data_IF_193016771098
#
_entry.id   IF_193016771098
#
_cell.length_a   1.000
_cell.length_b   1.000
_cell.length_c   1.000
_cell.angle_alpha   90.00
_cell.angle_beta   90.00
_cell.angle_gamma   90.00
#
_symmetry.space_group_name_H-M   'P 1'
#
loop_
_entity.id
_entity.type
_entity.pdbx_description
1 polymer ?
#
# COMPACT_ATOMS: atom_id res chain seq x y z
N UNK A 1 33.54 3.79 63.91
CA UNK A 1 33.89 4.09 63.13
C UNK A 1 32.45 3.29 61.57
N UNK A 2 32.25 4.17 61.13
CA UNK A 2 30.67 3.52 60.27
C UNK A 2 31.20 4.18 58.77
N UNK A 3 31.04 2.63 58.23
CA UNK A 3 31.34 2.68 56.87
C UNK A 3 30.10 3.01 56.01
N UNK A 4 29.80 4.08 55.82
CA UNK A 4 28.23 4.43 54.68
C UNK A 4 28.42 3.73 53.70
N UNK A 5 27.31 2.64 53.32
CA UNK A 5 27.75 2.39 51.74
C UNK A 5 26.55 3.05 51.16
N UNK A 6 26.98 4.02 49.97
CA UNK A 6 26.57 4.68 48.98
C UNK A 6 26.16 3.48 48.00
N UNK A 7 23.98 3.20 47.87
CA UNK A 7 23.63 2.77 46.76
C UNK A 7 23.58 3.83 46.23
N UNK A 8 23.63 3.56 44.48
CA UNK A 8 23.67 4.08 43.13
C UNK A 8 22.54 3.72 42.76
N UNK A 9 21.65 3.98 43.06
CA UNK A 9 19.93 3.90 42.69
C UNK A 9 20.00 4.51 40.47
N UNK A 10 20.51 3.70 39.78
CA UNK A 10 20.62 4.11 38.38
C UNK A 10 18.81 3.97 38.13
N UNK A 11 18.60 5.40 37.97
CA UNK A 11 17.15 5.42 37.27
C UNK A 11 16.83 4.88 35.75
N UNK A 12 16.45 3.55 35.53
CA UNK A 12 16.39 3.59 33.64
C UNK A 12 15.06 4.38 33.34
N UNK A 13 15.39 5.56 32.69
CA UNK A 13 14.40 6.37 31.35
C UNK A 13 13.80 5.36 30.73
N UNK A 14 13.11 5.18 31.21
CA UNK A 14 11.81 4.30 30.17
C UNK A 14 11.30 5.64 29.09
N UNK A 15 11.91 5.64 28.03
CA UNK A 15 11.29 6.77 27.20
C UNK A 15 9.90 5.63 26.62
N UNK A 16 8.92 6.28 27.47
CA UNK A 16 7.64 5.64 27.07
C UNK A 16 7.61 6.87 25.50
N UNK A 17 7.95 5.74 24.36
CA UNK A 17 7.22 6.06 23.07
C UNK A 17 5.59 6.30 23.10
N UNK A 18 4.97 7.13 23.07
CA UNK A 18 3.68 7.78 23.10
C UNK A 18 3.26 7.57 21.79
N UNK A 19 2.83 5.88 21.62
CA UNK A 19 1.81 5.95 20.34
C UNK A 19 1.00 6.18 20.70
N UNK A 20 0.84 7.32 19.72
CA UNK A 20 -0.97 8.19 19.58
C UNK A 20 -1.78 7.16 19.81
N UNK A 21 -2.62 7.73 20.40
CA UNK A 21 -3.98 6.39 20.42
C UNK A 21 -4.39 6.49 18.91
N UNK A 22 -4.32 5.41 18.29
CA UNK A 22 -4.64 4.96 17.39
C UNK A 22 -6.24 5.32 16.83
N UNK A 23 -6.25 6.63 15.99
CA UNK A 23 -7.37 7.35 15.96
C UNK A 23 -8.20 6.35 14.83
N UNK A 24 -9.26 6.03 15.40
CA UNK A 24 -10.45 5.28 15.02
C UNK A 24 -10.43 6.10 13.74
N UNK A 25 -10.62 4.68 11.89
CA UNK A 25 -11.13 5.18 10.99
C UNK A 25 -11.86 5.95 10.60
N UNK A 26 -13.35 6.50 11.18
CA UNK A 26 -14.07 7.20 11.08
C UNK A 26 -13.23 8.45 11.54
N UNK A 27 -12.59 8.84 12.59
CA UNK A 27 -12.21 9.70 13.04
C UNK A 27 -11.04 10.27 12.00
N UNK A 28 -10.43 9.75 11.51
CA UNK A 28 -9.51 9.87 10.55
C UNK A 28 -10.27 10.16 9.13
N UNK A 29 -11.12 10.09 8.83
CA UNK A 29 -12.09 10.00 7.42
C UNK A 29 -12.51 11.19 7.78
N UNK A 30 -13.07 10.85 8.90
CA UNK A 30 -13.82 12.99 9.15
C UNK A 30 -12.89 13.88 9.32
N UNK A 31 -11.59 13.12 9.63
CA UNK A 31 -10.87 14.83 9.52
C UNK A 31 -9.83 14.68 7.99
N UNK A 32 -10.21 13.97 7.14
CA UNK A 32 -9.81 13.87 6.01
C UNK A 32 -10.59 12.82 5.03
N UNK A 33 -11.19 12.99 4.15
CA UNK A 33 -12.46 12.49 3.16
C UNK A 33 -11.50 11.67 2.09
N UNK A 34 -10.38 12.12 1.94
CA UNK A 34 -9.49 11.57 0.71
C UNK A 34 -9.35 10.29 1.36
N UNK A 35 -9.17 9.83 2.16
CA UNK A 35 -9.04 8.68 3.42
C UNK A 35 -10.02 7.71 2.87
N UNK A 36 -11.50 7.92 2.81
CA UNK A 36 -12.56 6.72 2.32
C UNK A 36 -11.54 6.61 1.11
N UNK A 37 -10.98 7.09 0.18
CA UNK A 37 -10.72 6.18 -1.05
C UNK A 37 -9.72 5.05 -1.13
N UNK A 38 -9.47 4.64 0.46
CA UNK A 38 -9.04 3.58 0.43
C UNK A 38 -7.82 3.03 0.17
N UNK A 39 -6.89 2.76 -0.92
CA UNK A 39 -5.72 2.62 -2.09
C UNK A 39 -5.62 3.14 -2.78
N UNK A 40 -6.41 4.48 -2.91
CA UNK A 40 -6.07 5.22 -3.92
C UNK A 40 -6.04 6.50 -3.12
N UNK A 41 -5.83 6.88 -1.85
CA UNK A 41 -5.23 7.41 -0.86
C UNK A 41 -3.78 8.10 -1.48
N UNK A 42 -3.65 9.45 -1.45
CA UNK A 42 -2.43 9.95 -2.16
C UNK A 42 -1.51 9.75 -1.15
N UNK A 43 0.10 9.96 -1.28
CA UNK A 43 1.18 9.43 -0.73
C UNK A 43 1.30 10.86 0.35
N UNK A 44 1.82 10.51 1.77
CA UNK A 44 2.07 11.40 2.91
C UNK A 44 2.84 12.59 1.93
N UNK A 45 2.57 14.02 2.37
CA UNK A 45 3.27 15.12 2.29
C UNK A 45 4.22 15.71 3.00
N UNK A 46 4.22 15.05 4.25
CA UNK A 46 4.86 15.36 5.76
C UNK A 46 5.66 13.94 5.95
N UNK A 47 6.98 14.18 5.62
CA UNK A 47 8.04 12.96 6.11
C UNK A 47 8.27 13.40 7.59
N UNK A 48 8.09 12.53 8.77
CA UNK A 48 8.63 12.56 9.51
C UNK A 48 10.20 12.32 9.76
N UNK A 49 10.72 12.84 10.75
CA UNK A 49 11.94 12.77 10.96
C UNK A 49 12.31 11.50 11.07
N UNK A 50 13.86 11.41 11.20
CA UNK A 50 14.31 9.79 10.97
C UNK A 50 14.85 9.41 12.32
N UNK A 51 15.76 8.42 12.93
CA UNK A 51 15.79 8.13 14.02
C UNK A 51 17.49 8.09 13.75
N UNK A 52 18.59 8.65 14.12
CA UNK A 52 19.99 8.57 13.92
C UNK A 52 20.40 7.25 14.12
N UNK A 53 21.21 6.77 13.16
CA UNK A 53 22.25 5.52 13.22
C UNK A 53 22.89 5.82 14.49
N UNK A 54 23.06 4.51 15.32
CA UNK A 54 24.06 4.18 16.03
C UNK A 54 25.30 4.63 16.15
N UNK A 55 26.14 5.24 17.20
CA UNK A 55 27.38 5.53 16.98
C UNK A 55 27.91 5.07 16.28
N UNK A 56 28.88 5.33 15.19
CA UNK A 56 30.02 4.51 14.17
C UNK A 56 29.54 3.66 12.85
N UNK A 57 28.15 3.74 13.26
CA UNK A 57 27.26 3.09 11.85
C UNK A 57 26.74 3.96 10.75
N UNK A 58 27.36 3.70 9.21
CA UNK A 58 27.04 4.29 8.41
C UNK A 58 26.58 3.51 7.59
N UNK A 59 25.48 4.15 6.74
CA UNK A 59 24.35 3.82 5.71
C UNK A 59 25.72 2.96 4.09
N UNK A 60 25.30 1.97 3.90
CA UNK A 60 25.89 1.22 2.61
C UNK A 60 25.33 1.04 1.94
N UNK A 61 24.01 0.11 1.76
CA UNK A 61 23.41 -0.57 0.87
C UNK A 61 22.04 -0.17 1.06
N UNK A 62 20.83 0.03 0.62
CA UNK A 62 19.33 -0.01 0.22
C UNK A 62 18.89 -1.21 -0.66
N UNK A 63 17.82 -1.89 -0.08
CA UNK A 63 16.63 -2.37 -0.75
C UNK A 63 15.46 -2.20 -0.71
N UNK A 64 14.60 -1.43 -1.78
CA UNK A 64 13.55 -0.70 -1.57
C UNK A 64 12.42 -1.69 -2.55
N UNK A 65 11.07 -1.66 -1.61
CA UNK A 65 9.93 -2.03 -2.72
C UNK A 65 9.03 -1.01 -2.68
N UNK A 66 8.90 -0.61 -3.70
CA UNK A 66 8.08 0.50 -3.99
C UNK A 66 6.36 -0.16 -4.89
N UNK A 67 5.06 0.49 -4.35
CA UNK A 67 4.15 0.39 -5.00
C UNK A 67 4.16 1.38 -6.21
N UNK A 68 3.13 1.04 -7.45
CA UNK A 68 3.17 2.22 -8.78
C UNK A 68 2.59 3.36 -7.98
N UNK A 69 2.55 4.07 -8.39
CA UNK A 69 1.97 5.69 -7.92
C UNK A 69 0.40 5.91 -8.71
N UNK A 70 0.20 7.64 -8.35
CA UNK A 70 -1.31 8.05 -8.75
C UNK A 70 -1.24 7.81 -10.24
N UNK A 71 -2.60 7.25 -10.54
CA UNK A 71 -3.18 7.18 -11.90
C UNK A 71 -4.23 7.31 -12.11
N UNK A 72 -5.16 7.37 -13.14
CA UNK A 72 -6.32 7.51 -12.92
C UNK A 72 -7.29 6.26 -12.57
N UNK A 73 -8.74 6.23 -13.08
CA UNK A 73 -9.01 5.03 -12.52
C UNK A 73 -8.71 3.97 -13.90
N UNK A 74 -9.11 2.44 -13.43
CA UNK A 74 -8.73 1.47 -14.20
C UNK A 74 -8.78 1.49 -15.28
N UNK A 75 -10.59 1.80 -15.74
CA UNK A 75 -11.24 1.83 -16.96
C UNK A 75 -11.97 3.41 -17.25
N UNK A 76 -12.02 4.02 -18.50
CA UNK A 76 -12.90 4.62 -18.52
C UNK A 76 -14.59 4.52 -18.51
N UNK A 77 -15.27 3.28 -18.43
CA UNK A 77 -15.47 2.96 -18.54
C UNK A 77 -16.90 3.48 -17.36
N UNK A 78 -16.47 3.65 -16.55
CA UNK A 78 -17.32 4.39 -14.89
C UNK A 78 -17.42 5.78 -15.23
N UNK A 79 -16.24 6.17 -16.00
CA UNK A 79 -16.27 7.89 -16.21
C UNK A 79 -17.24 8.30 -17.03
N UNK A 80 -17.36 7.25 -18.49
CA UNK A 80 -18.59 7.21 -19.33
C UNK A 80 -20.35 7.25 -18.71
N UNK A 81 -20.20 5.68 -17.80
CA UNK A 81 -21.14 5.81 -17.28
C UNK A 81 -22.26 6.63 -16.64
N UNK A 82 -20.82 7.22 -14.99
CA UNK A 82 -21.11 8.47 -14.61
C UNK A 82 -22.48 9.89 -15.25
N UNK A 83 -20.88 9.97 -16.37
CA UNK A 83 -21.40 11.62 -17.16
C UNK A 83 -22.96 11.21 -17.84
N UNK A 84 -22.98 9.86 -18.55
CA UNK A 84 -24.34 9.67 -18.96
C UNK A 84 -25.13 9.26 -18.21
N UNK A 85 -25.01 9.18 -17.16
CA UNK A 85 -26.72 8.95 -15.49
C UNK A 85 -26.39 10.75 -15.83
N UNK A 86 -25.64 11.34 -15.01
CA UNK A 86 -26.18 12.94 -15.30
C UNK A 86 -26.50 13.83 -15.96
N UNK A 87 -26.10 13.28 -17.31
CA UNK A 87 -26.51 14.37 -18.08
C UNK A 87 -27.73 13.54 -18.62
N UNK A 88 -28.42 12.36 -18.21
CA UNK A 88 -29.84 11.92 -18.66
C UNK A 88 -30.69 13.03 -17.53
N UNK A 89 -30.01 12.67 -16.04
CA UNK A 89 -30.82 13.05 -15.18
C UNK A 89 -31.31 14.54 -15.04
N UNK A 90 -30.13 15.39 -15.72
CA UNK A 90 -30.19 16.64 -16.41
C UNK A 90 -31.30 17.21 -17.29
N UNK A 91 -31.49 16.50 -18.54
CA UNK A 91 -32.33 16.70 -19.65
C UNK A 91 -33.79 16.31 -19.21
N UNK A 92 -33.92 15.78 -17.59
CA UNK A 92 -35.47 14.81 -17.18
C UNK A 92 -35.66 15.95 -16.32
N UNK A 93 -35.08 17.11 -15.79
CA UNK A 93 -35.08 17.68 -14.55
C UNK A 93 -34.80 16.94 -13.07
N UNK A 94 -34.18 15.60 -13.33
CA UNK A 94 -34.49 14.84 -12.38
C UNK A 94 -33.30 14.94 -10.76
N UNK A 95 -32.34 15.87 -11.48
CA UNK A 95 -31.02 16.34 -10.38
C UNK A 95 -31.54 16.66 -9.34
N UNK A 96 -30.81 16.38 -8.00
CA UNK A 96 -31.22 17.01 -6.99
C UNK A 96 -30.13 18.26 -7.23
N UNK A 97 -30.22 19.36 -5.84
CA UNK A 97 -28.80 20.08 -6.30
C UNK A 97 -27.96 19.53 -5.98
N UNK A 98 -27.07 18.82 -5.25
CA UNK A 98 -25.90 17.87 -4.93
C UNK A 98 -25.94 17.68 -6.24
N UNK A 99 -26.67 17.04 -6.95
CA UNK A 99 -26.39 15.72 -8.27
C UNK A 99 -26.13 16.96 -9.49
N UNK A 100 -26.85 18.51 -9.41
CA UNK A 100 -26.45 19.43 -10.34
C UNK A 100 -24.99 20.04 -10.03
N UNK A 101 -24.29 19.94 -9.06
CA UNK A 101 -22.94 20.22 -8.68
C UNK A 101 -22.16 19.18 -8.90
N UNK A 102 -22.54 18.04 -8.80
CA UNK A 102 -21.93 17.04 -9.10
C UNK A 102 -21.59 17.11 -10.71
N UNK A 103 -22.38 17.27 -11.64
CA UNK A 103 -22.39 17.37 -12.71
C UNK A 103 -21.77 18.31 -13.28
N UNK A 104 -22.10 19.66 -12.81
CA UNK A 104 -20.81 20.64 -13.12
C UNK A 104 -19.78 20.39 -12.69
N UNK A 105 -19.38 19.38 -12.06
CA UNK A 105 -17.93 19.39 -11.27
C UNK A 105 -17.13 17.91 -12.42
N UNK A 106 -18.24 17.12 -12.65
CA UNK A 106 -17.73 16.05 -13.35
C UNK A 106 -17.25 16.20 -15.01
N UNK A 107 -18.28 17.51 -15.45
CA UNK A 107 -18.30 17.66 -16.91
C UNK A 107 -16.96 18.69 -17.15
N UNK A 108 -16.39 19.30 -16.07
CA UNK A 108 -15.09 20.07 -15.93
C UNK A 108 -13.62 19.20 -15.88
N UNK A 109 -14.02 18.16 -15.00
CA UNK A 109 -13.09 17.43 -15.34
C UNK A 109 -13.08 16.05 -16.18
N UNK A 110 -14.25 15.70 -16.78
CA UNK A 110 -14.71 14.52 -17.60
C UNK A 110 -13.44 14.59 -18.79
N UNK A 111 -13.15 15.62 -20.06
CA UNK A 111 -12.59 16.37 -20.81
C UNK A 111 -10.89 15.19 -20.67
N UNK A 112 -10.67 15.62 -19.21
CA UNK A 112 -8.98 15.24 -19.00
C UNK A 112 -8.88 13.53 -18.05
N UNK A 113 -9.95 13.31 -17.96
CA UNK A 113 -10.23 12.02 -17.63
C UNK A 113 -10.37 10.47 -19.19
N UNK A 114 -10.81 10.98 -20.15
CA UNK A 114 -11.74 10.06 -20.96
C UNK A 114 -10.55 10.00 -21.69
N UNK A 115 -10.13 8.41 -21.79
CA UNK A 115 -9.37 8.03 -22.97
C UNK A 115 -7.84 8.02 -21.95
N UNK A 116 -7.99 7.89 -20.76
CA UNK A 116 -6.99 8.02 -19.99
C UNK A 116 -6.88 6.57 -18.78
N UNK A 117 -7.73 6.11 -18.76
CA UNK A 117 -8.10 4.76 -18.16
C UNK A 117 -6.34 3.97 -17.54
N UNK A 118 -6.25 3.79 -15.95
CA UNK A 118 -5.45 3.03 -16.31
C UNK A 118 -3.67 3.71 -16.55
N UNK A 119 -3.59 5.34 -16.78
CA UNK A 119 -2.60 5.81 -17.12
C UNK A 119 -2.10 6.92 -15.84
N UNK A 120 -1.03 6.52 -15.89
CA UNK A 120 -0.18 7.48 -14.87
C UNK A 120 -0.74 9.25 -15.04
N UNK A 121 -0.94 9.73 -14.03
CA UNK A 121 -1.08 11.33 -13.81
C UNK A 121 0.05 11.38 -14.14
N UNK A 122 0.47 13.03 -14.09
CA UNK A 122 1.52 13.87 -13.44
C UNK A 122 1.60 13.61 -12.23
N UNK A 123 1.02 13.95 -11.18
CA UNK A 123 0.92 13.79 -9.55
C UNK A 123 1.43 13.13 -9.32
N UNK A 124 1.19 11.22 -9.88
CA UNK A 124 2.00 10.65 -9.87
C UNK A 124 3.49 10.55 -10.51
N UNK A 125 4.12 11.34 -11.36
CA UNK A 125 5.16 11.10 -12.01
C UNK A 125 6.40 11.77 -10.69
N UNK A 126 5.64 13.21 -10.35
CA UNK A 126 6.19 13.52 -9.34
C UNK A 126 6.25 13.00 -7.87
N UNK A 127 5.62 12.47 -7.27
CA UNK A 127 5.60 11.55 -6.51
C UNK A 127 6.93 10.22 -6.40
N UNK A 128 7.39 10.03 -6.97
CA UNK A 128 8.57 8.81 -7.32
C UNK A 128 10.01 9.56 -7.43
N UNK A 129 9.58 10.77 -8.12
CA UNK A 129 11.27 11.88 -8.26
C UNK A 129 11.59 12.42 -7.12
N UNK A 130 10.41 12.58 -6.25
CA UNK A 130 10.25 13.00 -5.21
C UNK A 130 10.98 12.28 -3.69
N UNK A 131 10.37 10.79 -3.82
CA UNK A 131 10.95 9.50 -3.03
C UNK A 131 12.39 10.03 -3.44
N UNK A 132 13.03 9.55 -4.50
CA UNK A 132 13.91 9.22 -5.05
C UNK A 132 14.91 10.45 -4.87
N UNK A 133 14.63 11.55 -4.95
CA UNK A 133 15.28 13.05 -3.96
C UNK A 133 15.79 12.55 -2.74
N UNK A 134 14.48 11.93 -2.20
CA UNK A 134 14.59 12.33 -0.58
C UNK A 134 15.29 11.37 0.22
N UNK A 135 15.45 10.14 -0.57
CA UNK A 135 16.24 9.07 -0.61
C UNK A 135 17.65 9.00 -0.85
N UNK A 136 18.06 10.15 -1.82
CA UNK A 136 19.70 10.35 -2.26
C UNK A 136 20.12 11.55 -1.19
N UNK A 137 19.04 12.69 -0.70
CA UNK A 137 19.54 13.17 -0.24
C UNK A 137 19.57 12.70 1.88
N UNK A 138 18.73 11.33 2.18
CA UNK A 138 18.89 11.13 3.42
C UNK A 138 19.91 9.80 3.15
N UNK A 139 20.39 9.60 2.63
CA UNK A 139 21.48 8.54 2.70
C UNK A 139 22.64 8.70 1.53
N UNK A 140 23.05 9.93 1.56
CA UNK A 140 24.24 10.38 0.20
C UNK A 140 25.32 9.70 0.13
N UNK A 141 26.15 8.77 1.32
CA UNK A 141 27.03 7.82 1.59
C UNK A 141 26.79 6.85 0.71
N UNK A 142 25.19 6.13 0.44
CA UNK A 142 25.21 4.74 -0.91
C UNK A 142 25.42 5.21 -2.28
N UNK A 143 25.08 6.56 -2.42
CA UNK A 143 24.92 7.24 -4.01
C UNK A 143 26.76 7.64 -3.82
N UNK A 144 27.25 8.28 -3.28
CA UNK A 144 28.72 8.65 -3.52
C UNK A 144 29.68 7.40 -4.25
N UNK A 145 30.02 7.67 -5.10
CA UNK A 145 31.15 6.66 -5.62
C UNK A 145 31.44 6.80 -6.92
N UNK A 146 32.71 6.39 -7.66
CA UNK A 146 33.21 6.64 -8.81
C UNK A 146 32.34 5.64 -9.78
N UNK A 147 31.92 4.72 -9.09
CA UNK A 147 30.80 3.55 -9.87
C UNK A 147 29.82 3.25 -8.91
N UNK A 148 28.87 3.75 -8.83
CA UNK A 148 27.55 2.97 -7.91
C UNK A 148 26.52 2.28 -9.11
N UNK A 149 26.54 0.84 -8.52
CA UNK A 149 25.44 0.34 -9.28
C UNK A 149 24.09 -0.25 -8.91
N UNK A 150 23.27 0.09 -9.68
CA UNK A 150 21.75 0.09 -8.87
C UNK A 150 21.18 -0.89 -9.59
N UNK A 151 20.52 -1.76 -9.43
CA UNK A 151 19.61 -2.02 -10.22
C UNK A 151 18.27 -2.65 -9.78
N UNK A 152 17.33 -1.98 -10.58
CA UNK A 152 16.43 -1.58 -10.92
C UNK A 152 15.19 -2.82 -11.79
N UNK A 153 14.11 -3.15 -10.78
CA UNK A 153 13.24 -4.10 -11.26
C UNK A 153 11.60 -3.33 -11.26
N UNK A 154 10.83 -4.22 -11.86
CA UNK A 154 9.20 -4.14 -11.93
C UNK A 154 8.86 -5.09 -12.44
N UNK A 155 7.75 -5.23 -12.01
CA UNK A 155 6.66 -6.59 -12.51
C UNK A 155 6.12 -5.84 -13.86
N UNK A 156 5.56 -6.45 -15.07
CA UNK A 156 5.58 -6.23 -16.65
C UNK A 156 4.61 -5.25 -16.54
N UNK A 157 3.79 -4.71 -16.08
CA UNK A 157 2.62 -4.05 -15.75
C UNK A 157 3.41 -2.54 -16.12
N UNK A 158 2.74 -1.29 -17.04
CA UNK A 158 3.27 -0.50 -17.66
C UNK A 158 3.47 0.47 -16.73
N UNK A 159 2.09 0.86 -15.57
CA UNK A 159 2.66 1.75 -14.87
C UNK A 159 3.53 1.76 -13.57
N UNK A 160 4.06 0.09 -13.37
CA UNK A 160 5.06 -0.19 -12.83
C UNK A 160 6.37 0.01 -13.53
N UNK A 161 6.68 -0.26 -14.91
CA UNK A 161 7.39 0.29 -15.20
C UNK A 161 7.92 1.69 -15.56
N UNK A 162 7.36 2.38 -15.73
CA UNK A 162 7.01 3.67 -15.57
C UNK A 162 7.41 4.41 -14.26
N UNK A 163 6.84 4.12 -13.48
CA UNK A 163 7.30 3.96 -11.97
C UNK A 163 8.83 4.24 -11.73
N UNK A 164 9.41 2.51 -11.96
CA UNK A 164 10.87 2.66 -12.36
C UNK A 164 11.22 3.39 -12.74
N UNK A 165 11.06 3.72 -14.19
CA UNK A 165 11.80 4.77 -14.87
C UNK A 165 11.95 6.49 -13.99
N UNK A 166 10.64 6.69 -13.87
CA UNK A 166 10.85 8.24 -13.28
C UNK A 166 11.56 8.04 -11.76
N UNK A 167 11.33 6.98 -11.33
CA UNK A 167 12.32 6.98 -9.71
C UNK A 167 14.02 7.11 -10.12
N UNK A 168 14.40 6.68 -11.19
CA UNK A 168 16.33 6.19 -11.61
C UNK A 168 16.07 7.34 -12.63
N UNK A 169 15.46 8.05 -13.05
CA UNK A 169 15.64 9.33 -13.72
C UNK A 169 15.66 10.36 -12.65
N UNK A 170 15.25 10.23 -11.76
CA UNK A 170 15.79 11.71 -10.72
C UNK A 170 16.76 11.16 -9.95
N UNK A 171 17.41 9.96 -9.58
CA UNK A 171 18.69 9.32 -9.57
C UNK A 171 19.64 10.09 -10.45
N UNK A 172 19.58 9.43 -11.51
CA UNK A 172 20.46 10.05 -12.58
C UNK A 172 20.44 11.50 -12.83
N UNK A 173 19.58 12.03 -12.82
CA UNK A 173 19.77 13.59 -12.75
C UNK A 173 20.53 14.26 -12.03
N UNK A 174 20.56 13.47 -10.59
CA UNK A 174 21.30 14.16 -9.25
C UNK A 174 22.70 13.60 -9.45
N UNK A 175 22.87 12.43 -9.97
CA UNK A 175 24.31 12.14 -9.78
C UNK A 175 24.47 11.17 -11.60
N UNK A 176 25.09 11.75 -12.43
CA UNK A 176 25.25 11.42 -13.87
C UNK A 176 26.12 9.85 -13.80
N UNK A 177 26.61 10.25 -12.33
CA UNK A 177 28.05 8.59 -12.71
C UNK A 177 27.18 7.57 -11.96
N UNK A 178 25.80 7.28 -11.65
CA UNK A 178 24.87 6.18 -11.39
C UNK A 178 25.16 5.10 -12.20
N UNK A 179 25.16 3.69 -12.33
CA UNK A 179 25.28 2.91 -12.94
C UNK A 179 24.03 1.85 -12.91
N UNK A 180 22.95 2.38 -13.43
CA UNK A 180 21.50 2.07 -13.40
C UNK A 180 21.08 0.92 -14.21
N UNK A 181 20.81 -0.54 -14.07
CA UNK A 181 20.26 -1.37 -14.71
C UNK A 181 18.86 -1.40 -14.50
N UNK A 182 17.55 -1.24 -15.28
CA UNK A 182 16.49 -1.01 -15.26
C UNK A 182 16.19 -2.77 -16.37
N UNK A 183 15.60 -3.43 -15.60
CA UNK A 183 14.72 -4.94 -15.81
C UNK A 183 13.58 -4.55 -15.38
N UNK A 184 12.90 -5.44 -16.80
CA UNK A 184 11.22 -6.16 -16.71
C UNK A 184 11.23 -7.25 -16.97
N UNK A 185 10.31 -8.31 -16.94
CA UNK A 185 10.28 -9.46 -17.23
C UNK A 185 9.09 -10.32 -16.76
N UNK A 186 9.06 -11.79 -17.00
CA UNK A 186 8.08 -12.43 -16.27
C UNK A 186 8.61 -13.24 -15.60
N UNK A 187 9.78 -13.63 -15.24
CA UNK A 187 10.79 -14.07 -14.66
C UNK A 187 10.72 -13.25 -12.89
N UNK A 188 10.86 -12.00 -13.54
CA UNK A 188 10.65 -11.09 -12.17
C UNK A 188 9.60 -10.75 -11.35
N UNK A 189 8.53 -11.07 -12.09
CA UNK A 189 6.89 -11.24 -11.49
C UNK A 189 6.82 -11.55 -10.27
N UNK A 190 7.33 -13.11 -10.64
CA UNK A 190 6.98 -14.05 -8.91
C UNK A 190 7.68 -13.18 -7.55
N UNK A 191 9.00 -12.81 -7.73
CA UNK A 191 9.13 -12.07 -6.21
C UNK A 191 8.74 -10.58 -6.41
N UNK A 192 7.79 -10.14 -7.07
CA UNK A 192 7.12 -8.64 -7.26
C UNK A 192 5.96 -7.85 -7.03
N UNK A 193 5.16 -9.41 -7.49
CA UNK A 193 3.73 -9.91 -7.11
C UNK A 193 3.57 -11.61 -7.12
N UNK A 194 3.15 -12.04 -5.98
CA UNK A 194 2.90 -13.03 -5.84
C UNK A 194 1.83 -13.76 -5.83
N UNK A 195 0.86 -13.16 -5.99
CA UNK A 195 -0.31 -13.29 -6.35
C UNK A 195 -1.09 -13.53 -8.12
N UNK A 196 0.13 -13.92 -8.46
CA UNK A 196 -0.29 -14.52 -9.70
C UNK A 196 0.37 -16.11 -10.06
N UNK A 197 -0.06 -16.42 -11.11
CA UNK A 197 0.04 -18.13 -11.61
C UNK A 197 1.68 -18.13 -11.66
N UNK A 198 2.68 -17.03 -11.64
CA UNK A 198 4.01 -17.16 -11.61
C UNK A 198 4.51 -17.75 -10.41
N UNK A 199 3.78 -17.61 -9.07
CA UNK A 199 3.83 -18.54 -7.75
C UNK A 199 3.33 -19.82 -7.79
N UNK A 200 4.38 -20.85 -8.05
CA UNK A 200 3.70 -22.28 -7.38
C UNK A 200 2.41 -22.05 -6.44
N UNK A 201 2.87 -21.53 -5.43
CA UNK A 201 1.58 -21.74 -4.10
C UNK A 201 0.31 -21.30 -4.51
N UNK A 202 0.10 -19.89 -5.25
CA UNK A 202 -0.59 -19.09 -5.53
C UNK A 202 -1.65 -20.35 -6.27
N UNK A 203 -2.61 -19.89 -5.94
CA UNK A 203 -4.04 -20.62 -6.41
C UNK A 203 -4.66 -19.44 -7.39
N UNK A 204 -5.60 -20.23 -8.19
CA UNK A 204 -6.81 -19.19 -9.37
C UNK A 204 -7.85 -18.45 -7.89
N UNK A 205 -7.81 -18.62 -7.02
CA UNK A 205 -8.68 -18.27 -6.27
C UNK A 205 -7.74 -17.37 -5.49
N UNK A 206 -6.66 -17.23 -5.36
CA UNK A 206 -5.59 -16.02 -4.87
C UNK A 206 -5.62 -14.97 -5.29
N UNK A 207 -5.68 -14.84 -6.98
CA UNK A 207 -5.23 -14.11 -7.74
C UNK A 207 -6.31 -12.94 -8.31
N UNK A 208 -7.26 -12.41 -7.74
CA UNK A 208 -8.09 -11.37 -7.96
C UNK A 208 -9.64 -11.50 -7.64
N UNK A 209 -9.58 -10.22 -7.82
CA UNK A 209 -10.84 -9.77 -6.93
C UNK A 209 -12.28 -9.79 -7.93
N UNK A 210 -12.28 -10.82 -8.67
CA UNK A 210 -12.81 -11.78 -9.79
C UNK A 210 -13.38 -12.87 -9.46
N UNK A 211 -12.54 -13.78 -9.11
CA UNK A 211 -12.72 -14.90 -9.38
C UNK A 211 -14.85 -15.43 -8.85
N UNK A 212 -15.03 -16.35 -8.98
CA UNK A 212 -16.41 -16.88 -8.81
C UNK A 212 -16.58 -17.77 -7.43
N UNK A 213 -15.34 -17.96 -7.05
CA UNK A 213 -15.07 -19.30 -6.37
C UNK A 213 -14.26 -18.74 -4.95
N UNK A 214 -14.08 -16.84 -4.42
CA UNK A 214 -13.80 -16.38 -3.60
C UNK A 214 -14.32 -17.19 -2.24
N UNK A 215 -13.15 -17.64 -1.33
CA UNK A 215 -14.06 -17.63 0.00
C UNK A 215 -14.75 -16.78 1.10
N UNK A 216 -14.03 -15.37 0.58
CA UNK A 216 -14.86 -14.50 1.30
C UNK A 216 -15.70 -13.63 0.38
N UNK A 217 -16.30 -14.25 -0.54
CA UNK A 217 -17.09 -13.77 -1.67
C UNK A 217 -18.84 -13.23 -0.97
N UNK A 218 -18.85 -14.86 -0.30
CA UNK A 218 -19.91 -14.87 0.34
C UNK A 218 -19.91 -13.96 1.76
N UNK A 219 -19.47 -13.49 2.23
CA UNK A 219 -19.18 -12.81 3.74
C UNK A 219 -19.09 -11.28 3.02
N UNK A 220 -18.32 -10.76 2.30
CA UNK A 220 -18.43 -9.68 1.72
C UNK A 220 -19.95 -9.27 1.02
N UNK A 221 -20.80 -10.04 0.13
CA UNK A 221 -22.15 -9.76 0.29
C UNK A 221 -22.97 -9.52 0.64
N UNK A 222 -23.30 -10.38 2.34
CA UNK A 222 -23.65 -10.16 3.12
C UNK A 222 -23.64 -8.77 4.02
N UNK A 223 -22.53 -8.24 4.44
CA UNK A 223 -21.60 -7.31 4.89
C UNK A 223 -22.61 -5.89 3.77
N UNK A 224 -21.96 -5.85 2.05
CA UNK A 224 -22.83 -5.00 1.24
C UNK A 224 -24.09 -5.06 1.55
N UNK A 225 -24.73 -5.41 1.54
CA UNK A 225 -26.27 -5.75 2.05
C UNK A 225 -26.45 -4.77 3.30
N UNK A 226 -25.49 -4.91 4.34
CA UNK A 226 -25.76 -4.75 5.67
C UNK A 226 -25.35 -3.20 5.58
N UNK A 227 -24.34 -2.73 4.95
CA UNK A 227 -23.98 -1.58 5.35
C UNK A 227 -24.42 -0.45 3.99
N UNK A 228 -24.36 -0.91 2.52
CA UNK A 228 -25.22 0.01 1.80
C UNK A 228 -26.19 0.38 1.17
N UNK A 229 -26.70 1.23 1.07
CA UNK A 229 -28.09 2.07 1.39
C UNK A 229 -28.01 2.92 -0.46
N UNK A 230 -28.28 2.14 -1.34
CA UNK A 230 -28.08 2.54 -2.12
C UNK A 230 -29.28 3.74 -2.76
N UNK A 231 -30.38 3.33 -2.23
CA UNK A 231 -31.65 4.41 -1.99
C UNK A 231 -30.99 5.64 -1.35
N UNK A 232 -30.07 5.69 -0.39
CA UNK A 232 -29.68 6.64 0.27
C UNK A 232 -28.43 7.57 -0.37
N UNK A 233 -27.75 6.62 -1.55
CA UNK A 233 -26.79 7.37 -1.93
C UNK A 233 -27.73 7.99 -3.27
N UNK A 234 -28.03 7.37 -3.95
CA UNK A 234 -28.42 8.00 -5.33
C UNK A 234 -29.83 9.06 -4.89
N UNK A 235 -30.52 8.95 -4.07
CA UNK A 235 -31.74 9.62 -3.58
C UNK A 235 -30.68 10.97 -2.98
N UNK A 236 -29.79 11.18 -2.90
CA UNK A 236 -28.51 12.87 -2.21
C UNK A 236 -28.62 13.09 -3.75
N UNK A 237 -28.34 12.57 -4.93
CA UNK A 237 -27.84 12.94 -6.77
C UNK A 237 -29.20 13.05 -7.26
N UNK A 238 -29.79 12.19 -7.20
CA UNK A 238 -31.35 12.31 -8.18
C UNK A 238 -32.64 11.94 -7.52
N UNK A 239 -33.51 12.85 -7.87
CA UNK A 239 -35.15 12.98 -7.14
C UNK A 239 -35.90 11.77 -7.50
N UNK A 240 -35.87 10.97 -8.28
CA UNK A 240 -36.50 9.82 -8.70
C UNK A 240 -35.11 8.83 -9.14
N UNK A 241 -34.92 7.87 -8.69
CA UNK A 241 -33.81 6.75 -8.64
C UNK A 241 -34.09 5.31 -9.66
N UNK A 242 -35.65 5.07 -10.62
CA UNK A 242 -36.02 4.34 -11.25
C UNK A 242 -35.51 4.11 -12.04
N UNK A 243 -34.80 5.46 -12.95
CA UNK A 243 -34.27 5.47 -14.39
C UNK A 243 -32.66 4.50 -13.93
N UNK A 244 -32.16 4.51 -13.05
CA UNK A 244 -31.08 4.21 -12.35
C UNK A 244 -31.31 2.17 -13.38
N UNK A 245 -32.21 1.78 -13.18
CA UNK A 245 -32.25 0.34 -13.56
C UNK A 245 -31.25 0.18 -15.01
N UNK A 246 -31.79 0.86 -16.00
CA UNK A 246 -30.98 0.69 -17.25
C UNK A 246 -29.22 0.51 -16.63
N UNK A 247 -28.46 1.45 -15.80
CA UNK A 247 -27.35 1.45 -15.23
C UNK A 247 -26.65 0.22 -14.31
N UNK A 248 -27.78 -0.02 -13.79
CA UNK A 248 -27.44 -0.86 -12.56
C UNK A 248 -27.90 -2.89 -13.12
N UNK A 249 -28.14 -2.95 -14.20
CA UNK A 249 -28.60 -4.20 -14.61
C UNK A 249 -28.86 -5.47 -13.52
N UNK A 250 -27.20 -5.40 -12.70
CA UNK A 250 -26.81 -7.14 -11.84
C UNK A 250 -27.57 -6.42 -10.71
N UNK A 251 -27.00 -5.14 -9.86
CA UNK A 251 -26.87 -4.74 -8.69
C UNK A 251 -26.79 -3.22 -8.70
N UNK A 252 -27.62 -2.35 -8.13
CA UNK A 252 -27.55 -1.07 -7.31
C UNK A 252 -26.54 -0.57 -6.59
N UNK A 253 -25.73 -1.69 -5.50
CA UNK A 253 -24.89 -2.02 -4.57
C UNK A 253 -23.61 -1.77 -5.26
N UNK A 254 -23.53 -2.44 -6.28
CA UNK A 254 -22.48 -2.65 -7.59
C UNK A 254 -21.89 -1.49 -8.59
N UNK A 255 -23.17 -0.62 -8.49
CA UNK A 255 -23.13 1.01 -8.77
C UNK A 255 -22.45 1.82 -7.93
N UNK A 256 -23.09 1.87 -6.41
CA UNK A 256 -22.76 2.73 -5.94
C UNK A 256 -21.25 3.01 -5.60
N UNK A 257 -20.84 1.51 -4.93
CA UNK A 257 -19.13 1.00 -4.92
C UNK A 257 -18.59 1.53 -6.16
N UNK A 258 -18.79 1.20 -7.36
CA UNK A 258 -17.91 1.55 -8.41
C UNK A 258 -18.04 3.14 -8.77
N UNK A 259 -18.91 3.58 -8.74
CA UNK A 259 -19.09 5.12 -8.08
C UNK A 259 -18.20 6.11 -7.23
N UNK A 260 -18.78 5.50 -5.71
CA UNK A 260 -17.79 5.95 -4.95
C UNK A 260 -16.19 5.81 -5.24
N UNK A 261 -15.83 4.67 -6.06
CA UNK A 261 -14.40 4.18 -5.86
C UNK A 261 -13.76 5.01 -7.01
N UNK A 262 -14.95 5.10 -8.01
CA UNK A 262 -14.18 5.91 -9.39
C UNK A 262 -14.29 7.48 -8.89
N UNK A 263 -14.69 7.95 -7.94
CA UNK A 263 -14.63 9.62 -7.49
C UNK A 263 -13.50 9.45 -6.41
N UNK A 264 -13.56 8.43 -5.75
CA UNK A 264 -11.88 8.60 -4.38
C UNK A 264 -10.70 8.98 -6.11
N UNK A 265 -11.01 8.34 -6.70
CA UNK A 265 -9.45 7.77 -7.37
C UNK A 265 -9.28 9.49 -8.31
N UNK A 266 -9.92 10.25 -8.55
CA UNK A 266 -10.04 11.70 -8.77
C UNK A 266 -8.92 12.62 -7.87
N UNK A 267 -8.53 12.63 -6.94
CA UNK A 267 -7.73 13.02 -6.47
C UNK A 267 -6.36 12.35 -6.94
N UNK A 268 -6.58 11.19 -7.54
CA UNK A 268 -4.67 10.30 -8.02
C UNK A 268 -5.21 10.82 -9.98
N UNK A 269 -6.22 11.67 -10.12
CA UNK A 269 -5.34 12.30 -11.71
C UNK A 269 -5.10 13.46 -11.92
N UNK A 270 -5.10 14.29 -12.91
CA UNK A 270 -4.63 15.40 -13.26
C UNK A 270 -5.77 16.69 -13.40
N UNK A 271 -7.31 16.32 -12.50
CA UNK A 271 -7.95 17.37 -12.20
C UNK A 271 -7.73 17.96 -10.61
N UNK A 272 -8.95 18.88 -10.64
CA UNK A 272 -8.91 19.61 -9.15
C UNK A 272 -10.33 19.63 -9.02
N UNK A 273 -10.85 18.60 -8.54
CA UNK A 273 -12.36 18.32 -8.07
C UNK A 273 -12.63 17.43 -7.62
N UNK A 274 -13.07 17.10 -6.17
CA UNK A 274 -13.57 16.26 -5.36
C UNK A 274 -15.19 16.14 -5.54
N UNK A 275 -16.08 15.23 -5.99
CA UNK A 275 -17.14 14.60 -5.60
C UNK A 275 -17.69 13.84 -4.33
N UNK A 276 -16.73 13.44 -3.47
CA UNK A 276 -17.09 12.67 -2.10
C UNK A 276 -17.76 13.06 -1.47
N UNK A 277 -17.42 14.73 -1.14
CA UNK A 277 -18.07 15.59 -0.06
C UNK A 277 -19.74 15.97 -0.47
N UNK A 278 -20.00 15.52 -1.72
CA UNK A 278 -21.43 15.61 -2.14
C UNK A 278 -22.32 14.21 -2.12
N UNK A 279 -21.44 13.29 -1.21
CA UNK A 279 -22.40 12.29 -1.06
C UNK A 279 -22.32 12.46 0.57
N UNK A 280 -23.85 11.58 0.92
CA UNK A 280 -23.99 11.35 2.38
C UNK A 280 -22.40 10.52 2.84
N UNK A 281 -22.26 10.89 4.03
CA UNK A 281 -20.55 10.56 4.84
C UNK A 281 -21.19 9.01 5.42
N UNK A 282 -21.87 8.67 5.67
CA UNK A 282 -22.53 7.38 6.00
C UNK A 282 -22.02 6.15 5.17
N UNK A 283 -22.92 7.02 3.67
CA UNK A 283 -22.68 5.98 2.28
C UNK A 283 -20.59 5.61 2.67
N UNK A 284 -20.13 6.99 1.98
CA UNK A 284 -19.39 6.69 1.68
C UNK A 284 -18.06 5.78 3.00
N UNK A 285 -18.52 6.21 4.24
CA UNK A 285 -17.91 5.54 5.67
C UNK A 285 -17.87 3.73 5.44
N UNK A 286 -19.79 3.94 5.05
CA UNK A 286 -19.80 1.89 4.91
C UNK A 286 -18.74 1.53 3.48
N UNK A 287 -18.67 2.43 2.21
CA UNK A 287 -18.12 1.80 1.69
C UNK A 287 -16.87 1.31 1.97
N UNK A 288 -16.09 2.62 2.49
CA UNK A 288 -14.94 2.29 2.81
C UNK A 288 -14.77 1.30 3.78
N UNK A 289 -15.29 0.83 5.28
CA UNK A 289 -15.31 -0.44 5.95
C UNK A 289 -15.66 -1.60 4.70
N UNK A 290 -16.37 -1.69 4.02
CA UNK A 290 -16.66 -2.67 3.11
C UNK A 290 -15.15 -2.99 2.16
N UNK A 291 -14.49 -2.15 1.35
CA UNK A 291 -13.26 -2.48 0.58
C UNK A 291 -12.73 -2.71 1.91
N UNK A 292 -12.12 -1.55 2.99
CA UNK A 292 -11.48 -2.43 3.91
C UNK A 292 -11.22 -3.67 4.07
N UNK A 293 -12.44 -3.70 4.51
CA UNK A 293 -12.96 -5.66 5.06
C UNK A 293 -12.26 -6.83 3.47
N UNK A 294 -12.73 -6.26 2.36
CA UNK A 294 -11.89 -6.83 1.14
C UNK A 294 -10.45 -6.87 0.87
N UNK A 295 -9.69 -5.85 1.28
CA UNK A 295 -8.28 -6.04 1.32
C UNK A 295 -7.85 -6.89 2.99
N UNK A 296 -8.42 -6.52 3.75
CA UNK A 296 -8.08 -7.72 5.00
C UNK A 296 -7.69 -8.82 4.64
N UNK A 297 -9.35 -9.43 4.64
CA UNK A 297 -9.59 -10.80 3.98
C UNK A 297 -8.27 -11.03 3.25
N UNK A 298 -8.69 -10.62 2.02
CA UNK A 298 -7.86 -11.13 0.61
C UNK A 298 -6.17 -10.53 0.67
N UNK A 299 -5.93 -9.69 1.49
CA UNK A 299 -4.67 -9.45 1.28
C UNK A 299 -3.70 -9.10 2.84
N UNK A 300 -4.75 -8.94 3.75
CA UNK A 300 -3.61 -8.90 4.95
C UNK A 300 -3.69 -10.13 5.74
N UNK A 301 -4.10 -10.25 7.12
CA UNK A 301 -3.98 -10.76 8.49
C UNK A 301 -5.06 -12.36 8.47
N UNK A 302 -6.34 -11.62 7.64
CA UNK A 302 -7.11 -13.23 8.29
C UNK A 302 -6.81 -14.23 8.31
N UNK A 303 -7.40 -15.14 9.71
CA UNK A 303 -7.25 -16.40 9.89
C UNK A 303 -8.26 -17.19 9.97
N UNK A 304 -9.73 -16.25 9.80
CA UNK A 304 -10.55 -16.95 9.85
C UNK A 304 -10.89 -17.50 8.43
N UNK A 305 -11.31 -16.80 7.60
CA UNK A 305 -11.53 -17.04 6.11
C UNK A 305 -10.15 -17.89 5.37
N UNK A 306 -9.37 -17.07 5.30
CA UNK A 306 -8.35 -17.25 4.28
C UNK A 306 -7.09 -18.32 4.99
N UNK A 307 -7.22 -18.22 6.61
CA UNK A 307 -6.22 -18.91 7.42
C UNK A 307 -5.05 -18.62 7.07
N UNK A 308 -4.72 -17.23 6.77
CA UNK A 308 -3.32 -16.84 6.50
C UNK A 308 -2.67 -17.34 5.61
N UNK A 309 -3.26 -17.59 4.11
CA UNK A 309 -2.88 -17.92 3.28
C UNK A 309 -2.16 -16.58 2.53
N UNK A 310 -2.92 -15.32 2.81
CA UNK A 310 -2.69 -14.31 1.74
C UNK A 310 -1.39 -14.12 2.35
N UNK A 311 -0.74 -13.41 3.49
CA UNK A 311 0.32 -13.08 3.54
C UNK A 311 1.36 -13.97 3.52
N UNK A 312 0.95 -15.40 3.88
CA UNK A 312 2.11 -16.15 3.55
C UNK A 312 2.90 -16.85 1.80
N UNK A 313 1.97 -16.38 0.68
CA UNK A 313 2.15 -16.19 -0.11
C UNK A 313 3.40 -14.82 -0.99
N UNK A 314 3.60 -14.25 0.05
CA UNK A 314 4.59 -13.11 -0.06
C UNK A 314 6.22 -13.77 0.21
N UNK A 315 6.29 -15.10 0.44
CA UNK A 315 7.47 -15.47 0.74
C UNK A 315 8.66 -15.56 -0.02
N UNK A 316 8.14 -15.59 -2.28
CA UNK A 316 9.11 -15.27 -3.06
C UNK A 316 9.85 -13.86 -3.04
N UNK A 317 8.94 -12.97 -2.49
CA UNK A 317 9.79 -11.59 -2.37
C UNK A 317 10.39 -11.67 -0.83
N UNK A 318 10.70 -12.20 -0.11
CA UNK A 318 11.66 -12.55 0.64
C UNK A 318 12.91 -13.47 0.58
N UNK A 319 12.85 -14.50 -0.48
CA UNK A 319 13.25 -14.93 -0.94
C UNK A 319 14.58 -14.10 -1.65
N UNK A 320 13.81 -13.36 -2.33
CA UNK A 320 14.60 -12.37 -3.13
C UNK A 320 16.04 -11.18 -2.35
N UNK A 321 14.97 -10.87 -1.26
CA UNK A 321 15.41 -10.04 -0.38
C UNK A 321 16.59 -10.59 0.59
N UNK A 322 16.06 -11.10 0.77
CA UNK A 322 17.37 -11.99 1.40
C UNK A 322 18.82 -12.35 1.03
N UNK A 323 18.54 -13.17 -0.24
CA UNK A 323 19.29 -13.80 -1.06
C UNK A 323 20.16 -12.66 -2.14
N UNK A 324 19.49 -11.33 -2.52
CA UNK A 324 20.16 -10.73 -2.67
C UNK A 324 20.85 -9.89 -1.76
N UNK A 325 20.26 -9.24 -0.46
CA UNK A 325 21.11 -8.72 0.58
C UNK A 325 22.28 -9.24 0.84
N UNK A 326 22.12 -10.55 0.94
CA UNK A 326 23.42 -11.36 1.33
C UNK A 326 24.82 -11.79 0.26
N UNK A 327 24.17 -11.19 -0.77
CA UNK A 327 24.83 -11.49 -2.39
C UNK A 327 25.59 -9.79 -2.49
N UNK A 328 24.81 -9.13 -1.90
CA UNK A 328 25.28 -7.42 -2.29
C UNK A 328 26.25 -7.28 -1.33
N UNK A 329 26.13 -7.74 0.05
CA UNK A 329 26.76 -7.11 1.41
C UNK A 329 28.45 -7.88 0.95
N UNK A 330 28.20 -9.28 0.53
CA UNK A 330 29.48 -10.06 0.37
C UNK A 330 30.33 -9.48 -0.38
N UNK A 331 29.86 -8.70 -1.56
CA UNK A 331 30.74 -8.48 -2.75
C UNK A 331 30.68 -7.30 -3.32
N UNK A 332 29.82 -5.95 -2.64
CA UNK A 332 29.78 -4.95 -2.64
C UNK A 332 29.60 -4.18 -4.07
N UNK A 333 29.07 -5.26 -4.84
CA UNK A 333 28.90 -4.82 -6.28
C UNK A 333 27.51 -4.10 -6.78
N UNK A 334 26.29 -4.04 -6.11
CA UNK A 334 25.11 -3.56 -5.82
C UNK A 334 24.91 -2.43 -4.62
N UNK A 335 24.82 -1.15 -4.63
CA UNK A 335 24.71 -0.61 -3.73
C UNK A 335 23.41 -0.48 -3.56
N UNK A 336 22.08 -0.22 -4.16
CA UNK A 336 20.62 -0.04 -4.36
C UNK A 336 20.10 -1.28 -5.28
N UNK A 337 18.99 -1.68 -4.55
CA UNK A 337 18.38 -2.37 -5.19
C UNK A 337 16.88 -1.98 -5.09
N UNK A 338 16.12 -1.33 -6.46
CA UNK A 338 14.96 -0.91 -6.60
C UNK A 338 14.34 -1.99 -7.07
N UNK A 339 12.70 -2.09 -6.41
CA UNK A 339 12.00 -3.21 -6.79
C UNK A 339 10.33 -2.19 -6.76
N UNK A 340 9.59 -2.57 -8.21
CA UNK A 340 8.15 -1.84 -8.43
C UNK A 340 7.54 -3.02 -8.93
N UNK A 341 6.77 -2.70 -7.39
CA UNK A 341 4.78 -3.38 -7.83
C UNK A 341 3.74 -2.95 -7.39
N UNK A 342 3.12 -3.28 -6.37
CA UNK A 342 1.93 -3.69 -6.01
C UNK A 342 1.43 -3.48 -4.56
N UNK A 343 0.33 -2.56 -4.46
CA UNK A 343 -0.18 -2.58 -2.94
C UNK A 343 -0.30 -3.84 -2.04
N UNK A 344 -0.90 -4.91 -3.20
CA UNK A 344 -1.26 -6.08 -2.22
C UNK A 344 -0.22 -6.71 -1.92
N UNK A 345 1.30 -6.30 -2.58
CA UNK A 345 2.23 -6.98 -2.51
C UNK A 345 2.71 -6.34 -0.64
N UNK A 346 2.84 -5.40 -0.91
CA UNK A 346 2.96 -4.35 0.45
C UNK A 346 2.25 -4.75 1.38
N UNK A 347 1.32 -5.02 1.42
CA UNK A 347 -0.10 -5.41 2.78
C UNK A 347 0.11 -6.84 3.28
N UNK A 348 0.82 -7.42 2.05
CA UNK A 348 1.04 -8.92 2.53
C UNK A 348 2.49 -9.36 3.47
N UNK A 349 3.49 -8.07 3.02
CA UNK A 349 4.81 -7.64 3.31
C UNK A 349 4.59 -7.35 4.66
N UNK A 350 3.60 -6.36 5.11
CA UNK A 350 3.43 -5.41 6.48
C UNK A 350 2.84 -7.01 7.25
N UNK A 351 2.14 -7.43 6.80
CA UNK A 351 1.35 -8.98 7.83
C UNK A 351 2.79 -9.45 7.95
N UNK A 352 3.19 -9.56 6.64
CA UNK A 352 4.47 -10.86 6.92
C UNK A 352 5.59 -10.72 8.18
N UNK A 353 5.67 -9.30 8.32
CA UNK A 353 6.56 -8.61 9.22
C UNK A 353 6.45 -8.44 10.44
N UNK A 354 4.99 -8.18 10.47
CA UNK A 354 4.65 -8.12 11.72
C UNK A 354 4.71 -6.46 11.68
N UNK A 355 4.12 -5.33 11.12
CA UNK A 355 4.87 -4.06 11.58
C UNK A 355 4.22 -2.87 12.29
N UNK A 356 5.03 -3.00 13.54
CA UNK A 356 3.75 -2.20 14.49
C UNK A 356 2.69 -2.86 14.79
N UNK A 357 2.51 -3.62 15.10
CA UNK A 357 1.27 -4.67 14.82
C UNK A 357 0.81 -4.77 13.91
N UNK A 358 0.50 -4.75 12.06
CA UNK A 358 -0.16 -4.46 12.02
C UNK A 358 -0.82 -6.36 11.06
N UNK A 359 -0.41 -7.13 12.04
CA UNK A 359 -0.89 -8.42 11.77
C UNK A 359 -1.87 -8.79 12.94
N UNK A 360 -3.14 -8.34 13.56
CA UNK A 360 -3.84 -8.06 14.25
C UNK A 360 -5.11 -8.86 13.55
N UNK A 361 -5.99 -9.71 14.24
CA UNK A 361 -6.76 -10.55 13.66
C UNK A 361 -8.02 -9.59 14.50
N UNK A 362 -9.45 -9.53 13.38
CA UNK A 362 -10.15 -9.06 13.17
C UNK A 362 -11.36 -9.85 12.84
N UNK A 363 -12.41 -9.72 13.07
CA UNK A 363 -13.48 -10.40 12.87
C UNK A 363 -14.64 -9.39 11.85
N UNK A 364 -14.86 -8.68 11.90
CA UNK A 364 -15.85 -7.86 11.43
C UNK A 364 -15.23 -6.17 10.71
N UNK A 365 -16.24 -6.04 10.03
CA UNK A 365 -15.45 -4.54 9.38
C UNK A 365 -15.01 -3.41 9.88
N UNK A 366 -15.71 -3.24 11.21
CA UNK A 366 -15.56 -2.14 12.28
C UNK A 366 -14.66 -2.18 12.93
N UNK A 367 -14.37 -3.46 13.11
CA UNK A 367 -13.18 -4.37 14.34
C UNK A 367 -11.74 -3.69 13.19
N UNK A 368 -11.61 -4.09 11.82
CA UNK A 368 -11.20 -4.51 11.25
C UNK A 368 -10.37 -2.85 11.00
N UNK A 369 -11.33 -2.04 11.10
CA UNK A 369 -11.09 -0.40 10.81
C UNK A 369 -10.45 0.24 11.99
N UNK A 370 -10.29 -0.40 13.15
CA UNK A 370 -9.63 0.02 14.79
C UNK A 370 -8.19 -0.51 14.25
N UNK A 371 -7.73 -1.07 13.95
CA UNK A 371 -6.75 -1.80 13.94
C UNK A 371 -5.86 -1.96 12.16
N UNK A 372 -6.92 -2.31 11.52
CA UNK A 372 -5.93 -2.38 10.37
C UNK A 372 -6.84 -1.29 9.43
N UNK A 373 -6.26 -1.04 8.37
CA UNK A 373 -6.89 0.09 7.90
C UNK A 373 -5.56 0.40 6.06
N UNK A 374 -6.41 0.16 4.97
CA UNK A 374 -5.85 -0.29 3.31
C UNK A 374 -5.37 1.41 3.33
N UNK A 375 -5.96 2.48 3.52
CA UNK A 375 -6.02 3.81 3.06
C UNK A 375 -3.97 4.07 3.50
N UNK A 376 -3.50 3.32 4.41
CA UNK A 376 -2.27 3.25 5.34
C UNK A 376 -1.26 2.53 4.15
N UNK A 377 -1.68 2.33 2.98
CA UNK A 377 -1.16 1.95 1.65
C UNK A 377 -1.58 2.67 0.58
N UNK A 378 -1.26 4.14 0.69
CA UNK A 378 -1.88 5.32 -0.37
C UNK A 378 -0.67 4.35 -2.05
N UNK A 379 -1.01 4.98 -2.79
CA UNK A 379 0.01 5.76 -3.97
C UNK A 379 1.10 5.75 -3.51
N UNK A 380 2.43 4.99 -4.47
CA UNK A 380 4.02 5.16 -4.22
C UNK A 380 4.44 4.80 -3.11
N UNK A 381 3.07 4.11 -2.08
CA UNK A 381 3.70 3.45 -0.81
C UNK A 381 5.16 2.69 -1.18
N UNK A 382 5.93 2.70 -0.36
CA UNK A 382 7.14 1.86 -0.17
C UNK A 382 7.81 1.74 1.21
N UNK A 383 8.11 0.45 1.03
CA UNK A 383 9.66 -0.10 1.59
C UNK A 383 10.70 -0.44 1.79
N UNK A 384 11.39 0.59 2.64
CA UNK A 384 12.58 0.77 2.50
C UNK A 384 13.64 -0.56 3.70
N UNK A 385 14.42 -0.64 3.42
CA UNK A 385 15.44 -2.03 3.91
C UNK A 385 16.74 -1.14 4.02
N UNK A 386 17.05 -0.19 4.89
CA UNK A 386 18.49 0.41 5.26
C UNK A 386 19.52 -0.21 5.76
N UNK A 387 20.66 -0.47 4.88
CA UNK A 387 21.52 -0.98 5.84
C UNK A 387 22.91 -0.30 6.17
N UNK A 388 23.53 -0.52 7.63
CA UNK A 388 24.54 0.22 7.74
C UNK A 388 25.57 -0.82 8.83
N UNK A 389 26.68 0.01 8.49
CA UNK A 389 28.18 -1.00 8.94
C UNK A 389 28.91 -0.02 9.93
N UNK A 390 29.60 -0.49 10.42
CA UNK A 390 30.36 -0.06 11.63
C UNK A 390 31.55 -0.34 10.89
N UNK A 391 33.47 -0.07 11.94
CA UNK A 391 34.13 -0.35 11.54
C UNK A 391 34.57 -1.75 11.58
N UNK A 392 33.60 -2.33 12.27
CA UNK A 392 33.91 -3.88 12.43
C UNK A 392 33.88 -4.84 11.72
N UNK A 393 32.54 -4.47 10.72
CA UNK A 393 32.25 -5.33 10.23
C UNK A 393 30.32 -5.49 10.47
N UNK A 394 30.20 -5.21 11.70
CA UNK A 394 28.60 -5.31 12.13
C UNK A 394 27.83 -4.66 11.67
N UNK A 395 26.48 -4.93 10.91
CA UNK A 395 25.65 -5.18 10.30
C UNK A 395 24.48 -5.06 10.71
N UNK A 396 23.57 -3.72 10.98
CA UNK A 396 22.44 -3.35 11.01
C UNK A 396 21.37 -2.89 9.95
N UNK A 397 20.62 -3.21 9.70
CA UNK A 397 19.13 -2.91 9.36
C UNK A 397 17.94 -2.47 9.97
N UNK A 398 17.44 -1.40 9.18
CA UNK A 398 16.29 -0.24 9.64
C UNK A 398 15.32 -0.70 8.54
N UNK A 399 14.20 -1.14 8.87
CA UNK A 399 12.78 -0.89 8.13
C UNK A 399 11.94 0.74 8.39
N UNK A 400 11.89 1.34 7.22
CA UNK A 400 10.99 2.37 6.64
C UNK A 400 9.79 2.09 6.19
N UNK A 401 8.64 2.34 6.29
CA UNK A 401 7.48 2.32 5.38
C UNK A 401 7.30 3.72 5.37
N UNK A 402 6.66 3.81 3.95
CA UNK A 402 6.53 4.99 3.41
C UNK A 402 7.11 6.67 4.22
N UNK A 403 8.25 6.07 4.34
CA UNK A 403 9.72 6.95 4.52
C UNK A 403 9.50 7.28 6.45
N UNK A 404 8.48 6.95 6.75
CA UNK A 404 8.44 7.24 8.58
C UNK A 404 9.20 5.04 8.93
N UNK A 405 10.27 5.89 10.44
CA UNK A 405 10.65 4.58 11.03
C UNK A 405 9.10 3.54 11.37
N UNK A 406 9.95 2.49 11.29
CA UNK A 406 8.84 0.88 11.88
C UNK A 406 8.92 0.26 12.62
N UNK A 407 8.49 -0.30 13.81
CA UNK A 407 9.12 -1.34 14.64
C UNK A 407 8.74 -2.84 14.01
N UNK A 408 9.50 -3.49 14.35
CA UNK A 408 9.49 -5.12 14.09
C UNK A 408 9.42 -6.08 15.47
N UNK A 409 8.61 -6.64 15.34
CA UNK A 409 8.89 -7.88 16.33
C UNK A 409 10.44 -8.48 16.99
N UNK A 410 10.97 -7.04 16.63
CA UNK A 410 12.52 -8.09 16.82
C UNK A 410 13.34 -7.93 18.53
N UNK A 411 13.41 -8.40 19.17
CA UNK A 411 14.36 -7.91 20.48
C UNK A 411 15.51 -6.96 19.53
N UNK A 412 15.58 -5.85 20.16
CA UNK A 412 16.87 -4.70 19.99
C UNK A 412 16.65 -3.33 20.75
N UNK A 413 17.90 -3.45 21.60
CA UNK A 413 17.75 -2.04 22.33
C UNK A 413 18.34 -0.59 21.59
N UNK A 414 19.01 -1.01 20.13
CA UNK A 414 18.65 -0.10 19.12
C UNK A 414 18.00 -0.11 18.37
N UNK A 415 16.44 -0.63 18.75
CA UNK A 415 15.28 -0.36 17.86
C UNK A 415 15.35 1.28 17.37
N UNK A 416 14.86 1.38 16.10
CA UNK A 416 14.06 0.97 15.28
C UNK A 416 15.22 0.56 14.09
N UNK A 417 16.84 -0.21 14.63
CA UNK A 417 17.89 -0.85 14.15
C UNK A 417 17.69 -2.44 14.88
N UNK A 418 17.87 -3.40 13.88
CA UNK A 418 18.19 -4.84 14.18
C UNK A 418 19.42 -5.01 13.31
N UNK A 419 20.19 -6.18 14.26
CA UNK A 419 21.17 -6.65 13.46
C UNK A 419 20.60 -7.21 12.24
N UNK A 420 21.40 -7.39 11.45
CA UNK A 420 21.58 -7.66 10.52
C UNK A 420 20.60 -9.71 10.47
N UNK A 421 21.77 -10.24 10.90
CA UNK A 421 21.44 -11.55 11.00
C UNK A 421 20.39 -11.96 12.03
N UNK A 422 19.77 -11.42 12.99
CA UNK A 422 19.05 -11.17 13.87
C UNK A 422 17.38 -10.78 12.94
N UNK A 423 17.49 -9.71 12.07
CA UNK A 423 16.41 -9.64 11.01
C UNK A 423 16.08 -11.12 10.23
N UNK A 424 17.31 -11.82 9.69
CA UNK A 424 17.52 -12.59 8.69
C UNK A 424 16.79 -14.01 8.96
N UNK A 425 17.23 -14.47 10.56
CA UNK A 425 16.53 -15.23 11.33
C UNK A 425 15.04 -15.12 11.46
N UNK A 426 15.08 -14.14 12.24
CA UNK A 426 13.31 -13.42 11.93
C UNK A 426 12.53 -14.24 10.98
N UNK A 427 12.87 -13.53 9.61
CA UNK A 427 12.66 -13.81 7.99
C UNK A 427 11.98 -15.12 7.88
N UNK A 428 13.42 -16.18 8.10
CA UNK A 428 13.63 -17.44 8.12
C UNK A 428 12.41 -18.13 8.58
N UNK A 429 12.24 -17.87 10.08
CA UNK A 429 11.15 -18.46 10.80
C UNK A 429 9.62 -18.06 10.63
N UNK A 430 9.29 -16.48 9.97
CA UNK A 430 8.49 -16.29 9.69
C UNK A 430 8.13 -17.30 8.21
N UNK A 431 8.54 -17.34 7.23
CA UNK A 431 9.31 -18.53 5.81
C UNK A 431 8.36 -19.57 6.19
N UNK A 432 9.06 -20.36 7.63
CA UNK A 432 8.76 -21.93 8.09
C UNK A 432 7.60 -21.64 8.36
N UNK A 433 6.61 -20.82 9.16
CA UNK A 433 5.55 -20.58 9.94
C UNK A 433 4.50 -20.59 8.02
N UNK A 434 4.98 -19.42 7.38
CA UNK A 434 4.36 -19.33 5.95
C UNK A 434 3.98 -20.71 5.32
N UNK A 435 5.19 -21.53 5.25
CA UNK A 435 5.51 -22.96 4.57
C UNK A 435 4.15 -23.71 4.77
N UNK A 436 4.46 -24.10 6.33
CA UNK A 436 3.18 -24.50 7.10
C UNK A 436 1.67 -24.41 6.68
N UNK A 437 1.53 -22.93 6.82
CA UNK A 437 0.14 -22.44 6.44
C UNK A 437 -0.33 -23.02 4.75
N UNK A 438 0.77 -22.95 3.84
CA UNK A 438 0.60 -23.11 2.47
C UNK A 438 0.40 -24.77 2.10
N UNK A 439 1.10 -25.26 3.19
CA UNK A 439 1.07 -27.01 3.04
C UNK A 439 -0.34 -27.54 3.75
N UNK A 440 -1.00 -26.83 4.75
CA UNK A 440 -2.00 -27.15 5.19
C UNK A 440 -3.17 -26.68 4.60
N UNK A 441 -3.08 -25.61 3.64
CA UNK A 441 -4.61 -24.74 2.92
C UNK A 441 -4.49 -25.03 1.35
N UNK A 442 -3.40 -25.79 0.58
CA UNK A 442 -3.70 -26.48 -0.39
C UNK A 442 -4.54 -27.28 -0.72
N UNK A 443 -5.74 -27.34 -1.49
CA UNK A 443 -6.43 -27.89 -1.71
C UNK A 443 -6.15 -29.61 -2.19
N UNK A 444 -6.80 -30.72 -1.54
CA UNK A 444 -6.53 -31.85 -1.53
C UNK A 444 -6.27 -32.27 -3.37
N UNK A 445 -5.20 -33.07 -4.12
CA UNK A 445 -5.51 -33.40 -4.70
C UNK A 445 -6.74 -34.20 -5.12
N UNK A 446 -7.61 -33.76 -5.91
CA UNK A 446 -8.69 -34.73 -6.48
C UNK A 446 -8.08 -35.86 -7.28
#
# INVERSE_FOLDING_TARGET
>A
MSRARFFLSAAILFLAVVVAPAQTARKAIEADLAKASHIFNMYPEQIPDHARPPKGYKPFYISHYGRHRARNNGSDSEYVLFRDMLEEAYRTGNLTPAGEEARLRFQSAFPKLYLRGGELSSKGWRQHREIATRIMADYPEVFRGKEVHIDARSTTVPRCIMSMAAFCDALKERNTALQISQNTGTWLVNPLNPFTTANPDCLPSDTGFGSPHLAWDRPYHAWRKKLLHPEVFFGSLFKDTSFLKKYAPRSPYSLEESLISMSGTLQCSDVDVSLMDLYPFEEVYHNYLLVNYKYYVSRGPDTLIQKGRQWALVTPFFDDLLSCADADIASGDVAVRLRFGHDITLMSLLTFLDVDGWNKPASDPWEIAENWNCYNVPMAANAQFIFYRNRRGDILVRMMYNEADVLLPIASEMAPYYRWEDFRQFCLARKAVARQILDVTKPLKS
#
